data_IF_399428147905
#
_entry.id   IF_399428147905
#
_cell.length_a   1.000
_cell.length_b   1.000
_cell.length_c   1.000
_cell.angle_alpha   90.00
_cell.angle_beta   90.00
_cell.angle_gamma   90.00
#
_symmetry.space_group_name_H-M   'P 1'
#
loop_
_entity.id
_entity.type
_entity.pdbx_description
1 polymer ?
#
# COMPACT_ATOMS: atom_id res chain seq x y z
N UNK A 1 -7.28 -7.41 27.68
CA UNK A 1 -8.24 -7.28 28.26
C UNK A 1 -9.29 -6.37 27.56
N UNK A 2 -10.14 -6.12 26.91
CA UNK A 2 -10.65 -5.03 25.72
C UNK A 2 -11.29 -3.94 27.01
N UNK A 3 -10.67 -2.65 27.13
CA UNK A 3 -11.26 -1.29 28.01
C UNK A 3 -11.32 -1.21 26.27
N UNK A 4 -12.39 -0.59 26.27
CA UNK A 4 -13.34 0.45 25.64
C UNK A 4 -13.45 1.43 26.12
N UNK A 5 -13.19 2.89 26.31
CA UNK A 5 -13.58 3.70 27.16
C UNK A 5 -14.19 4.58 25.53
N UNK A 6 -14.99 5.19 25.39
CA UNK A 6 -15.02 6.40 24.73
C UNK A 6 -14.65 7.81 25.53
N UNK A 7 -13.77 8.45 24.70
CA UNK A 7 -12.96 9.56 25.27
C UNK A 7 -13.46 10.45 24.28
N UNK A 8 -14.31 11.20 25.19
CA UNK A 8 -15.68 13.00 23.85
C UNK A 8 -14.05 13.28 23.94
N UNK A 9 -13.90 13.91 22.68
CA UNK A 9 -12.68 14.72 21.99
C UNK A 9 -12.72 16.09 22.48
N UNK A 10 -14.50 16.86 22.55
CA UNK A 10 -14.12 17.59 23.71
C UNK A 10 -13.30 18.33 24.34
N UNK A 11 -13.01 17.26 24.84
CA UNK A 11 -11.57 17.27 25.67
C UNK A 11 -10.26 17.58 25.27
N UNK A 12 -10.49 17.32 24.19
CA UNK A 12 -9.05 17.70 23.38
C UNK A 12 -9.07 18.89 22.33
N UNK A 13 -10.03 19.69 22.55
CA UNK A 13 -10.15 20.71 21.92
C UNK A 13 -11.25 20.66 20.55
N UNK A 14 -11.63 19.72 20.40
CA UNK A 14 -12.66 19.46 19.12
C UNK A 14 -14.07 20.22 19.85
N UNK A 15 -15.00 20.60 19.53
CA UNK A 15 -16.08 21.11 20.17
C UNK A 15 -16.96 19.86 20.14
N UNK A 16 -17.69 19.97 21.24
CA UNK A 16 -18.68 19.06 21.81
C UNK A 16 -20.08 18.83 20.60
N UNK A 17 -19.83 19.49 20.02
CA UNK A 17 -21.29 19.66 18.60
C UNK A 17 -20.50 18.52 17.72
N UNK A 18 -19.45 18.30 17.64
CA UNK A 18 -18.74 17.24 16.41
C UNK A 18 -18.90 15.62 16.58
N UNK A 19 -19.71 15.48 17.82
CA UNK A 19 -19.81 14.22 17.98
C UNK A 19 -18.79 12.90 17.92
N UNK A 20 -17.59 13.54 18.12
CA UNK A 20 -16.42 12.16 18.20
C UNK A 20 -16.27 11.76 19.12
N UNK A 21 -16.09 10.28 18.56
CA UNK A 21 -16.02 9.07 19.64
C UNK A 21 -14.77 8.39 19.77
N UNK A 22 -13.79 8.24 20.81
CA UNK A 22 -12.63 7.39 20.58
C UNK A 22 -12.78 6.22 20.77
N UNK A 23 -12.67 5.48 20.23
CA UNK A 23 -12.55 3.96 21.25
C UNK A 23 -11.02 3.36 21.01
N UNK A 24 -10.45 2.93 21.81
CA UNK A 24 -9.18 2.25 21.82
C UNK A 24 -9.41 1.28 22.47
N UNK A 25 -8.59 -0.02 21.91
CA UNK A 25 -8.22 -1.60 22.73
C UNK A 25 -6.81 -1.35 23.49
N UNK A 26 -6.72 -1.78 24.36
CA UNK A 26 -5.42 -2.65 24.74
C UNK A 26 -5.59 -3.96 24.67
N UNK A 27 -4.71 -4.29 23.44
CA UNK A 27 -4.27 -5.50 23.46
C UNK A 27 -3.26 -6.46 24.05
N UNK A 28 -2.41 -5.70 25.16
CA UNK A 28 -1.79 -6.13 26.21
C UNK A 28 -0.82 -5.28 26.58
N UNK A 29 0.27 -5.43 27.33
CA UNK A 29 1.11 -4.07 28.25
C UNK A 29 1.83 -3.25 27.24
N UNK A 30 2.05 -3.76 26.13
CA UNK A 30 3.21 -3.03 24.99
C UNK A 30 2.62 -2.13 23.79
N UNK A 31 1.73 -2.80 23.61
CA UNK A 31 0.13 -2.89 22.20
C UNK A 31 -0.52 -2.07 22.22
N UNK A 32 -0.98 -1.39 22.09
CA UNK A 32 -2.48 -0.39 22.05
C UNK A 32 -3.13 -0.11 20.74
N UNK A 33 -4.40 -0.21 20.28
CA UNK A 33 -5.05 0.71 19.50
C UNK A 33 -5.91 1.86 20.11
N UNK A 34 -5.82 2.82 18.76
CA UNK A 34 -7.38 3.70 19.27
C UNK A 34 -7.89 3.75 17.90
N UNK A 35 -9.32 3.31 17.56
CA UNK A 35 -9.95 3.84 16.78
C UNK A 35 -10.68 5.19 17.36
N UNK A 36 -10.62 6.19 15.92
CA UNK A 36 -11.31 7.17 15.99
C UNK A 36 -12.23 6.91 14.87
N UNK A 37 -13.73 7.71 15.60
CA UNK A 37 -14.37 8.03 14.59
C UNK A 37 -15.33 9.23 14.96
N UNK A 38 -14.98 9.98 13.68
CA UNK A 38 -14.99 11.51 13.76
C UNK A 38 -16.77 11.58 12.88
N UNK A 39 -17.90 12.21 13.44
CA UNK A 39 -19.09 12.57 12.80
C UNK A 39 -18.88 13.40 12.04
N UNK A 40 -19.90 14.07 10.73
CA UNK A 40 -19.54 14.92 10.32
C UNK A 40 -20.21 16.28 10.96
N UNK A 41 -19.77 17.30 10.75
CA UNK A 41 -20.29 18.60 11.40
C UNK A 41 -19.19 19.91 11.44
N UNK A 42 -17.41 19.73 11.38
CA UNK A 42 -16.76 20.72 11.00
C UNK A 42 -15.87 20.86 9.92
N UNK A 43 -16.07 20.80 8.61
CA UNK A 43 -15.05 20.97 7.78
C UNK A 43 -13.86 21.80 8.41
N UNK A 44 -12.74 21.34 7.96
CA UNK A 44 -11.38 21.80 7.90
C UNK A 44 -11.03 21.63 9.88
N UNK A 45 -11.37 20.90 10.31
CA UNK A 45 -10.66 20.71 11.92
C UNK A 45 -9.39 19.82 12.23
N UNK A 46 -8.38 20.15 12.37
CA UNK A 46 -7.93 19.26 12.74
C UNK A 46 -8.21 18.47 14.10
N UNK A 47 -7.95 17.10 13.97
CA UNK A 47 -7.52 16.36 14.91
C UNK A 47 -6.26 16.15 15.52
N UNK A 48 -6.12 16.63 16.71
CA UNK A 48 -4.83 16.02 17.22
C UNK A 48 -4.90 15.26 18.90
N UNK A 49 -4.66 14.04 18.40
CA UNK A 49 -4.69 13.18 19.76
C UNK A 49 -3.44 13.03 20.42
N UNK A 50 -3.44 13.12 21.92
CA UNK A 50 -2.25 13.66 22.17
C UNK A 50 -2.58 12.07 23.62
N UNK A 51 -1.47 11.66 23.19
CA UNK A 51 -1.22 10.14 24.00
C UNK A 51 -0.98 10.45 25.18
N UNK A 52 -0.58 11.56 25.86
CA UNK A 52 -0.13 12.00 27.05
C UNK A 52 -1.43 11.93 28.26
N UNK A 53 -2.62 12.32 27.47
CA UNK A 53 -3.87 12.43 27.75
C UNK A 53 -4.42 10.93 28.36
N UNK A 54 -4.22 10.04 27.69
CA UNK A 54 -4.64 8.75 27.40
C UNK A 54 -4.23 7.74 28.86
N UNK A 55 -3.05 8.27 28.99
CA UNK A 55 -2.07 7.42 30.40
C UNK A 55 -2.64 7.10 31.30
N UNK A 56 -4.25 7.45 31.74
CA UNK A 56 -5.20 6.62 32.47
C UNK A 56 -5.24 5.49 32.80
N UNK A 57 -4.74 4.90 31.32
CA UNK A 57 -4.83 3.77 31.05
C UNK A 57 -4.35 2.82 30.82
N UNK A 58 -3.24 3.52 31.24
CA UNK A 58 -1.37 2.63 31.30
C UNK A 58 -0.49 2.93 30.58
N UNK A 59 -0.79 3.40 29.09
CA UNK A 59 0.03 3.81 28.16
C UNK A 59 -0.48 4.29 26.67
N UNK A 60 0.09 4.75 26.21
CA UNK A 60 1.39 5.31 25.89
C UNK A 60 1.53 6.87 26.21
N UNK A 61 2.67 7.23 26.15
CA UNK A 61 3.14 8.48 27.36
C UNK A 61 3.82 9.27 26.02
N UNK A 62 3.02 10.81 25.34
CA UNK A 62 3.99 11.74 24.93
C UNK A 62 4.01 11.61 23.83
N UNK A 63 3.39 11.03 22.97
CA UNK A 63 3.33 11.43 20.87
C UNK A 63 2.38 12.36 21.09
N UNK A 64 2.44 12.91 20.08
CA UNK A 64 0.83 13.68 19.81
C UNK A 64 0.72 13.18 18.18
N UNK A 65 -0.65 12.91 17.82
CA UNK A 65 -0.51 12.45 16.27
C UNK A 65 -1.83 13.36 16.03
N UNK A 66 -1.16 14.27 15.17
CA UNK A 66 -1.80 15.21 14.16
C UNK A 66 -2.87 14.40 13.27
N UNK A 67 -3.86 14.41 13.19
CA UNK A 67 -5.21 13.95 11.96
C UNK A 67 -5.92 14.93 11.73
N UNK A 68 -5.30 15.22 10.43
CA UNK A 68 -5.88 16.92 10.10
C UNK A 68 -6.78 15.68 9.17
N UNK A 69 -8.08 16.33 9.08
CA UNK A 69 -9.27 15.75 7.96
C UNK A 69 -10.44 17.07 8.25
N UNK A 70 -10.94 16.71 6.67
CA UNK A 70 -11.80 17.66 6.25
C UNK A 70 -13.68 16.61 6.22
N UNK A 71 -13.86 16.46 7.38
CA UNK A 71 -14.69 16.03 7.25
C UNK A 71 -16.02 16.70 7.19
N UNK A 72 -16.46 16.37 5.65
CA UNK A 72 -17.80 16.57 5.26
C UNK A 72 -18.70 15.03 5.39
N UNK A 73 -18.32 13.94 5.76
CA UNK A 73 -18.79 12.51 6.17
C UNK A 73 -18.46 12.48 7.28
N UNK A 74 -18.85 11.12 7.98
CA UNK A 74 -18.56 10.38 9.37
C UNK A 74 -16.78 9.62 8.41
N UNK A 75 -15.84 10.12 9.36
CA UNK A 75 -14.85 9.33 9.23
C UNK A 75 -13.97 8.53 10.46
N UNK A 76 -13.22 7.33 10.01
CA UNK A 76 -13.09 6.13 11.01
C UNK A 76 -11.19 6.30 10.84
N UNK A 77 -11.00 6.67 11.63
CA UNK A 77 -9.08 6.27 11.68
C UNK A 77 -9.16 5.17 12.92
N UNK A 78 -8.29 4.79 12.57
CA UNK A 78 -7.03 3.90 13.16
C UNK A 78 -5.56 3.93 13.49
N UNK A 79 -5.43 3.94 14.37
CA UNK A 79 -4.00 4.16 15.26
C UNK A 79 -3.34 3.09 15.68
N UNK A 80 -2.25 3.08 15.49
CA UNK A 80 -1.50 1.45 16.50
C UNK A 80 -0.29 2.17 16.58
N UNK A 81 0.18 1.73 17.91
CA UNK A 81 1.63 1.62 18.65
C UNK A 81 1.43 0.81 19.42
N UNK A 82 2.61 1.18 20.32
CA UNK A 82 3.80 0.33 21.68
C UNK A 82 4.15 1.27 22.85
N UNK A 83 3.74 1.10 23.56
CA UNK A 83 3.94 1.82 24.79
C UNK A 83 5.50 1.91 24.97
N UNK A 84 6.31 0.74 24.66
CA UNK A 84 7.92 0.60 24.94
C UNK A 84 8.51 1.66 24.02
N UNK A 85 7.70 2.09 22.68
CA UNK A 85 8.51 2.65 21.77
C UNK A 85 8.06 4.42 21.57
N UNK A 86 7.13 4.58 22.68
CA UNK A 86 6.47 5.76 22.13
C UNK A 86 5.83 5.66 20.76
N UNK A 87 4.49 5.64 20.59
CA UNK A 87 3.82 5.48 19.27
C UNK A 87 4.73 5.72 18.73
N UNK A 88 4.89 5.34 17.19
CA UNK A 88 5.70 5.42 16.40
C UNK A 88 4.65 5.58 15.25
N UNK A 89 4.15 6.95 15.81
CA UNK A 89 3.09 7.22 14.61
C UNK A 89 3.23 6.87 13.49
N UNK A 90 2.71 6.82 12.28
CA UNK A 90 2.97 7.10 11.18
C UNK A 90 2.90 7.99 10.49
N UNK A 91 2.87 8.84 10.68
CA UNK A 91 2.74 10.22 9.80
C UNK A 91 3.75 11.40 10.23
N UNK A 92 4.63 11.24 9.14
CA UNK A 92 4.69 10.35 8.02
C UNK A 92 5.58 8.57 8.44
N UNK A 93 4.79 8.03 7.73
CA UNK A 93 4.79 6.86 8.12
C UNK A 93 5.85 5.94 6.97
N UNK A 94 7.11 6.71 6.95
CA UNK A 94 8.47 6.46 5.93
C UNK A 94 9.23 5.09 6.26
N UNK A 95 9.18 4.93 7.56
CA UNK A 95 9.95 3.81 8.17
C UNK A 95 9.15 3.12 9.19
N UNK A 96 7.74 2.85 8.65
CA UNK A 96 6.87 2.14 9.50
C UNK A 96 6.88 0.23 9.50
N UNK A 97 7.46 0.04 8.62
CA UNK A 97 7.87 -1.79 8.70
C UNK A 97 9.37 -1.86 9.73
N UNK A 98 10.31 -0.73 9.75
CA UNK A 98 11.55 -0.65 10.77
C UNK A 98 11.33 -0.58 12.02
N UNK A 99 10.16 0.88 12.21
CA UNK A 99 9.84 0.88 13.41
C UNK A 99 8.96 -0.32 14.58
N UNK A 100 8.45 -1.18 13.63
CA UNK A 100 7.52 -1.69 14.19
C UNK A 100 8.41 -3.34 14.12
N UNK A 101 9.79 -3.47 13.73
CA UNK A 101 10.19 -4.80 13.81
C UNK A 101 9.78 -5.44 15.18
N UNK A 102 10.33 -5.06 16.34
CA UNK A 102 9.99 -5.53 17.37
C UNK A 102 8.75 -6.33 17.64
N UNK A 103 7.71 -5.72 17.36
CA UNK A 103 6.52 -6.45 17.02
C UNK A 103 5.73 -7.02 15.80
N UNK A 104 6.11 -6.66 14.83
CA UNK A 104 5.91 -7.79 13.30
C UNK A 104 7.10 -8.41 12.52
N UNK A 105 7.92 -8.12 12.82
CA UNK A 105 9.09 -8.99 12.19
C UNK A 105 9.18 -10.22 12.39
N UNK A 106 8.86 -10.83 13.52
CA UNK A 106 8.66 -12.09 13.22
C UNK A 106 7.68 -13.04 12.31
N UNK A 107 6.93 -12.09 11.55
CA UNK A 107 5.51 -12.45 10.95
C UNK A 107 5.98 -12.72 9.39
N UNK A 108 5.66 -13.61 9.16
CA UNK A 108 5.92 -13.57 7.99
C UNK A 108 4.84 -12.72 6.77
N UNK A 109 5.37 -12.78 5.25
CA UNK A 109 4.95 -11.59 5.15
C UNK A 109 3.54 -11.85 4.14
N UNK A 110 2.74 -13.28 4.49
CA UNK A 110 1.51 -14.00 4.34
C UNK A 110 0.65 -12.87 5.35
N UNK A 111 1.30 -13.07 7.01
CA UNK A 111 0.49 -12.70 8.11
C UNK A 111 0.70 -10.86 7.56
N UNK A 112 1.28 -10.12 6.99
CA UNK A 112 1.43 -8.46 7.03
C UNK A 112 0.33 -8.48 6.33
N UNK A 113 0.03 -7.23 6.35
CA UNK A 113 -1.30 -6.02 5.26
C UNK A 113 0.12 -4.84 5.33
N UNK A 114 0.11 -4.55 3.92
CA UNK A 114 0.58 -3.05 3.52
C UNK A 114 -0.18 -2.39 2.74
N UNK A 115 0.31 -1.03 2.08
CA UNK A 115 -0.32 -0.18 1.76
C UNK A 115 0.50 -0.81 0.15
N UNK A 116 -0.72 -0.42 -1.34
CA UNK A 116 -0.55 -0.88 -2.59
C UNK A 116 -0.79 0.05 -2.99
N UNK A 117 0.01 0.44 -4.45
CA UNK A 117 -0.57 1.06 -5.53
C UNK A 117 -0.33 0.30 -6.34
N UNK A 118 -1.81 0.96 -7.01
CA UNK A 118 -2.00 0.53 -8.56
C UNK A 118 -1.62 1.50 -9.56
N UNK A 119 -1.56 0.83 -10.76
CA UNK A 119 -0.56 1.55 -11.83
C UNK A 119 0.27 2.77 -11.52
N UNK A 120 1.30 2.22 -10.66
CA UNK A 120 1.84 3.01 -9.33
C UNK A 120 2.90 4.55 -10.12
N UNK A 121 3.18 4.11 -11.74
CA UNK A 121 3.99 4.86 -12.07
C UNK A 121 3.30 6.40 -12.46
N UNK A 122 2.14 6.40 -12.80
CA UNK A 122 1.10 7.02 -13.63
C UNK A 122 0.95 8.66 -12.49
N UNK A 123 1.48 9.27 -12.63
CA UNK A 123 1.39 10.45 -11.77
C UNK A 123 1.95 11.53 -12.59
N UNK A 124 2.35 11.03 -13.97
CA UNK A 124 2.72 12.12 -14.97
C UNK A 124 2.84 11.62 -16.27
N UNK A 125 2.38 12.90 -17.11
CA UNK A 125 2.27 12.38 -18.84
C UNK A 125 3.29 12.41 -19.01
N UNK A 126 4.40 11.48 -19.94
CA UNK A 126 5.57 11.57 -20.60
C UNK A 126 5.10 11.32 -22.59
N UNK A 127 3.83 11.56 -22.57
CA UNK A 127 3.56 11.03 -23.97
C UNK A 127 2.60 10.26 -23.78
N UNK A 128 0.90 10.44 -24.58
CA UNK A 128 -0.19 9.63 -25.13
C UNK A 128 -0.58 10.18 -26.08
N UNK A 129 -1.70 8.50 -26.69
CA UNK A 129 -2.04 8.58 -27.73
C UNK A 129 -2.89 10.00 -27.97
N UNK A 130 -3.79 9.84 -29.01
CA UNK A 130 -4.16 10.93 -30.04
C UNK A 130 -5.42 11.44 -28.93
N UNK A 131 -6.37 10.20 -28.46
CA UNK A 131 -7.64 10.27 -27.61
C UNK A 131 -7.75 10.24 -25.77
N UNK A 132 -6.02 10.03 -25.33
CA UNK A 132 -6.24 9.95 -24.20
C UNK A 132 -5.04 11.33 -23.59
N UNK A 133 -5.42 11.54 -22.10
CA UNK A 133 -5.35 12.57 -21.91
C UNK A 133 -5.08 12.34 -20.29
N UNK A 134 -5.02 13.44 -19.43
CA UNK A 134 -4.21 13.30 -18.10
C UNK A 134 -5.79 12.91 -16.95
N UNK A 135 -7.02 12.69 -17.23
CA UNK A 135 -7.90 12.44 -16.15
C UNK A 135 -8.70 11.14 -17.00
N UNK A 136 -8.45 10.56 -17.86
CA UNK A 136 -8.59 9.15 -18.47
C UNK A 136 -7.05 8.21 -18.05
N UNK A 137 -5.48 8.73 -17.98
CA UNK A 137 -4.70 7.72 -18.31
C UNK A 137 -3.55 8.17 -16.62
N UNK A 138 -4.00 9.19 -15.89
CA UNK A 138 -3.28 9.23 -14.77
C UNK A 138 -4.04 8.80 -13.58
N UNK A 139 -3.96 7.92 -12.51
CA UNK A 139 -3.73 6.99 -11.70
C UNK A 139 -3.35 7.65 -9.97
N UNK A 140 -2.00 8.06 -9.99
CA UNK A 140 -1.80 8.69 -9.07
C UNK A 140 -1.70 10.13 -8.93
N UNK A 141 -1.28 10.72 -7.88
CA UNK A 141 -0.97 12.55 -7.89
C UNK A 141 0.30 12.60 -7.29
N UNK A 142 0.85 11.60 -6.70
CA UNK A 142 2.48 11.21 -6.17
C UNK A 142 3.26 10.56 -6.96
N UNK A 143 4.58 10.87 -7.23
CA UNK A 143 5.54 10.16 -7.93
C UNK A 143 6.04 8.61 -6.81
N UNK A 144 6.52 7.90 -7.28
CA UNK A 144 7.14 6.59 -6.59
C UNK A 144 7.62 7.42 -5.24
N UNK A 145 8.41 8.27 -5.12
CA UNK A 145 8.98 8.40 -4.21
C UNK A 145 8.06 9.24 -2.97
N UNK A 146 7.15 10.11 -3.47
CA UNK A 146 6.02 10.48 -2.39
C UNK A 146 5.35 9.50 -2.23
N UNK A 147 5.01 8.38 -3.06
CA UNK A 147 4.07 7.26 -2.46
C UNK A 147 5.04 6.57 -1.68
N UNK A 148 6.37 6.39 -1.41
CA UNK A 148 7.01 5.73 -0.39
C UNK A 148 6.73 6.59 0.68
N UNK A 149 7.08 7.97 0.85
CA UNK A 149 7.40 8.35 2.20
C UNK A 149 5.95 8.55 2.85
N UNK A 150 4.34 8.19 2.01
CA UNK A 150 3.37 8.01 2.36
C UNK A 150 3.26 6.63 3.17
N UNK A 151 4.47 5.88 2.84
CA UNK A 151 4.19 4.08 3.57
C UNK A 151 3.80 3.25 2.78
N UNK A 152 3.61 3.38 1.35
CA UNK A 152 3.31 2.59 0.07
C UNK A 152 4.41 1.83 0.22
N UNK A 153 4.41 0.28 -0.09
CA UNK A 153 5.90 -0.69 0.30
C UNK A 153 5.24 -1.62 -1.53
N UNK A 154 3.56 -1.55 -1.84
CA UNK A 154 3.81 -2.86 -3.02
C UNK A 154 3.05 -1.80 -4.33
N UNK A 155 4.10 -1.51 -5.25
CA UNK A 155 3.65 -1.34 -6.73
C UNK A 155 3.56 -1.70 -7.38
N UNK A 156 2.52 -1.74 -8.56
CA UNK A 156 2.21 -2.15 -10.13
C UNK A 156 2.83 -1.39 -10.65
N UNK A 157 3.39 -1.90 -10.96
CA UNK A 157 4.64 -1.25 -12.24
C UNK A 157 4.48 -1.70 -13.54
N UNK A 158 3.90 -1.25 -14.63
CA UNK A 158 3.43 -1.45 -15.82
C UNK A 158 4.52 -0.97 -17.25
N UNK A 159 5.47 -1.72 -16.98
CA UNK A 159 6.63 -1.02 -18.30
C UNK A 159 6.47 -1.45 -19.60
N UNK A 160 6.83 -0.16 -19.76
CA UNK A 160 6.56 0.14 -21.91
C UNK A 160 7.92 0.35 -22.28
N UNK A 161 7.76 0.55 -23.64
CA UNK A 161 9.10 0.94 -24.36
C UNK A 161 8.33 2.04 -24.94
N UNK A 162 8.95 3.34 -25.15
CA UNK A 162 8.04 4.82 -25.81
C UNK A 162 9.42 5.26 -26.46
N UNK A 163 9.86 5.74 -27.49
CA UNK A 163 11.70 6.66 -28.18
C UNK A 163 12.75 5.38 -27.69
N UNK A 164 12.27 3.95 -27.87
CA UNK A 164 13.47 3.31 -27.70
C UNK A 164 13.84 3.00 -25.73
N UNK A 165 13.08 3.53 -24.85
CA UNK A 165 13.51 3.48 -23.48
C UNK A 165 12.30 3.29 -22.65
N UNK A 166 13.03 2.70 -21.60
CA UNK A 166 11.48 2.44 -20.71
C UNK A 166 11.05 3.12 -19.44
N UNK A 167 9.58 3.54 -19.86
CA UNK A 167 8.74 3.89 -19.19
C UNK A 167 7.70 3.18 -18.19
N UNK A 168 6.67 3.64 -17.31
CA UNK A 168 5.51 3.08 -16.54
C UNK A 168 4.61 3.47 -17.40
N UNK A 169 3.19 2.91 -17.79
CA UNK A 169 2.29 2.92 -19.18
C UNK A 169 1.07 2.63 -18.42
N UNK A 170 -0.10 3.29 -18.80
CA UNK A 170 -1.05 3.04 -18.62
C UNK A 170 -2.13 2.80 -20.37
N UNK A 171 -1.97 1.88 -20.35
CA UNK A 171 -2.65 1.40 -22.09
C UNK A 171 -3.87 0.63 -21.34
N UNK A 172 -4.84 0.60 -22.86
CA UNK A 172 -6.01 -0.50 -23.19
C UNK A 172 -6.43 -0.39 -24.40
N UNK A 173 -6.54 -1.33 -24.94
CA UNK A 173 -7.02 -1.93 -26.24
C UNK A 173 -8.73 -1.58 -26.51
N UNK A 174 -8.94 -0.27 -27.03
CA UNK A 174 -10.27 0.02 -27.30
C UNK A 174 -10.95 -0.52 -28.47
N UNK A 175 -11.55 -1.61 -28.64
CA UNK A 175 -11.94 -1.67 -29.92
C UNK A 175 -10.77 -2.07 -30.94
N UNK A 176 -9.67 -2.68 -30.79
CA UNK A 176 -8.70 -2.97 -31.59
C UNK A 176 -7.59 -1.27 -31.74
N UNK A 177 -8.16 -0.73 -30.85
CA UNK A 177 -7.65 1.02 -31.38
C UNK A 177 -6.90 1.03 -29.42
N UNK A 178 -5.43 1.17 -29.54
CA UNK A 178 -4.83 1.31 -28.19
C UNK A 178 -4.85 2.92 -27.37
N UNK A 179 -5.48 3.38 -26.50
CA UNK A 179 -5.49 4.36 -26.13
C UNK A 179 -4.71 4.17 -24.53
N UNK A 180 -3.79 5.28 -24.19
CA UNK A 180 -3.21 5.86 -23.14
C UNK A 180 -2.14 6.29 -23.32
N UNK A 181 -1.29 6.64 -21.97
CA UNK A 181 0.37 7.16 -21.63
C UNK A 181 1.18 6.73 -21.04
N UNK A 182 2.08 7.55 -21.33
CA UNK A 182 3.41 6.80 -20.59
C UNK A 182 3.76 7.80 -19.31
N UNK A 183 4.18 7.02 -18.16
CA UNK A 183 4.22 7.51 -16.91
C UNK A 183 5.48 8.14 -16.75
N UNK A 184 6.30 7.56 -15.24
CA UNK A 184 7.78 8.08 -15.02
C UNK A 184 8.27 7.23 -15.78
N UNK A 185 10.24 7.63 -15.87
CA UNK A 185 10.53 6.81 -16.62
C UNK A 185 11.09 5.62 -15.92
N UNK A 186 11.65 4.39 -15.97
CA UNK A 186 12.42 2.98 -15.03
C UNK A 186 13.24 3.50 -14.52
N UNK A 187 13.90 4.42 -15.03
CA UNK A 187 15.16 5.22 -14.37
C UNK A 187 14.84 6.25 -12.86
N UNK A 188 14.02 6.90 -13.28
CA UNK A 188 13.17 7.38 -12.15
C UNK A 188 12.63 6.99 -11.31
N UNK A 189 12.00 5.58 -11.46
CA UNK A 189 11.69 4.77 -10.26
C UNK A 189 12.79 4.16 -9.38
N UNK A 190 13.65 3.76 -10.62
CA UNK A 190 15.01 3.36 -9.69
C UNK A 190 15.79 4.18 -8.71
N UNK A 191 15.98 5.32 -9.06
CA UNK A 191 16.26 6.68 -8.57
C UNK A 191 15.46 7.32 -7.18
N UNK A 192 14.11 7.08 -7.33
CA UNK A 192 13.81 7.04 -6.22
C UNK A 192 13.58 6.49 -5.04
N UNK A 193 13.45 5.09 -5.68
CA UNK A 193 13.06 3.52 -4.80
C UNK A 193 14.78 3.84 -4.11
N UNK A 194 15.85 4.21 -4.78
CA UNK A 194 17.29 4.03 -4.60
C UNK A 194 17.27 5.14 -3.03
N UNK A 195 16.86 6.36 -3.33
CA UNK A 195 17.11 7.27 -3.24
C UNK A 195 16.36 7.31 -1.40
N UNK A 196 14.73 6.63 -1.40
CA UNK A 196 14.18 6.26 -0.12
C UNK A 196 14.80 5.24 0.48
N UNK A 197 15.35 4.03 -0.16
CA UNK A 197 15.53 3.17 0.73
C UNK A 197 17.50 3.35 1.22
N UNK A 198 18.04 4.74 0.84
CA UNK A 198 19.34 5.06 1.83
C UNK A 198 19.19 5.13 2.77
N UNK A 199 18.05 5.93 3.23
CA UNK A 199 17.45 6.69 4.30
C UNK A 199 16.36 5.70 5.11
N UNK A 200 15.80 4.75 4.75
CA UNK A 200 14.89 3.84 5.69
C UNK A 200 14.98 2.36 5.09
N UNK A 201 15.52 1.50 6.18
CA UNK A 201 15.14 -0.01 5.93
C UNK A 201 13.95 -0.32 6.19
N UNK A 202 13.40 -0.66 4.72
CA UNK A 202 12.03 -1.32 4.33
C UNK A 202 11.97 -1.88 3.58
N UNK A 203 11.43 -3.08 3.35
CA UNK A 203 11.01 -3.72 1.69
C UNK A 203 9.92 -2.65 0.94
N UNK A 204 10.55 -3.16 -0.41
CA UNK A 204 9.94 -2.40 -1.33
C UNK A 204 9.21 -3.43 -2.66
N UNK A 205 8.41 -3.63 -3.08
CA UNK A 205 8.03 -4.43 -3.93
C UNK A 205 7.34 -4.05 -4.96
N UNK A 206 8.05 -4.35 -5.91
CA UNK A 206 7.95 -4.02 -7.55
C UNK A 206 7.30 -5.40 -8.28
N UNK A 207 5.91 -5.04 -8.31
CA UNK A 207 5.42 -5.82 -9.21
C UNK A 207 5.28 -5.57 -10.90
N UNK A 208 6.07 -6.29 -12.32
CA UNK A 208 5.73 -6.22 -13.20
C UNK A 208 4.79 -6.63 -13.60
N UNK A 209 3.62 -5.71 -14.57
CA UNK A 209 2.51 -6.72 -15.03
C UNK A 209 2.30 -5.07 -16.60
N UNK A 210 1.49 -6.15 -16.86
CA UNK A 210 1.21 -5.22 -18.80
C UNK A 210 2.23 -4.58 -19.37
N UNK A 211 3.41 -5.54 -19.54
CA UNK A 211 4.54 -5.17 -20.29
C UNK A 211 3.75 -4.78 -22.14
N UNK A 212 4.47 -3.36 -22.87
CA UNK A 212 4.33 -3.49 -23.75
C UNK A 212 5.21 -2.97 -24.78
N UNK A 213 5.79 -2.95 -25.62
CA UNK A 213 6.33 -2.11 -26.98
C UNK A 213 5.36 -1.22 -27.72
N UNK A 214 5.23 -0.05 -27.48
CA UNK A 214 4.30 1.18 -27.94
C UNK A 214 4.90 1.80 -28.95
N UNK A 215 5.76 0.97 -29.28
CA UNK A 215 6.96 2.18 -30.59
C UNK A 215 6.66 1.07 -31.84
N UNK A 216 6.10 -0.42 -31.34
CA UNK A 216 6.09 -1.58 -32.22
C UNK A 216 4.36 -1.94 -32.38
N UNK A 217 3.23 -1.32 -32.21
CA UNK A 217 1.62 -1.18 -32.08
C UNK A 217 1.44 -2.45 -31.14
N UNK A 218 2.39 -2.03 -29.66
CA UNK A 218 2.04 -2.65 -28.22
C UNK A 218 1.38 -3.76 -28.10
N UNK A 219 2.82 -4.47 -29.08
CA UNK A 219 2.73 -6.58 -28.75
C UNK A 219 3.54 -6.46 -26.91
N UNK A 220 3.49 -7.41 -26.63
CA UNK A 220 4.07 -8.19 -25.23
C UNK A 220 5.74 -7.97 -25.48
N UNK A 221 6.58 -7.51 -24.82
CA UNK A 221 8.15 -7.01 -25.07
C UNK A 221 8.90 -8.64 -25.28
N UNK A 222 9.15 -7.93 -26.38
CA UNK A 222 10.24 -9.43 -27.09
C UNK A 222 11.19 -9.96 -25.79
N UNK A 223 12.10 -11.06 -25.74
CA UNK A 223 13.03 -11.82 -24.72
C UNK A 223 14.21 -10.81 -24.47
N UNK A 224 14.90 -10.11 -25.33
CA UNK A 224 15.45 -9.07 -25.61
C UNK A 224 15.33 -7.73 -24.83
N UNK A 225 13.72 -7.30 -25.24
CA UNK A 225 13.50 -5.97 -24.29
C UNK A 225 13.37 -6.29 -23.10
N UNK A 226 12.90 -7.38 -22.95
CA UNK A 226 12.80 -7.96 -20.64
C UNK A 226 13.89 -7.96 -20.42
N UNK A 227 14.91 -8.78 -21.00
CA UNK A 227 16.34 -8.36 -20.78
C UNK A 227 16.93 -7.31 -20.53
N UNK A 228 16.33 -6.46 -21.10
CA UNK A 228 17.43 -4.95 -21.18
C UNK A 228 16.47 -4.35 -20.23
N UNK A 229 15.16 -4.66 -19.98
CA UNK A 229 14.86 -4.37 -18.61
C UNK A 229 15.17 -4.55 -17.74
N UNK A 230 15.22 -5.68 -17.55
CA UNK A 230 15.90 -6.64 -15.76
C UNK A 230 16.87 -6.06 -15.81
N UNK A 231 17.85 -5.98 -17.05
CA UNK A 231 19.47 -4.75 -16.48
C UNK A 231 19.36 -3.64 -16.00
N UNK A 232 18.43 -2.56 -17.03
CA UNK A 232 18.29 -1.57 -15.90
C UNK A 232 17.70 -1.36 -14.70
N UNK A 233 16.97 -2.71 -14.03
CA UNK A 233 16.47 -2.95 -13.06
C UNK A 233 17.45 -3.34 -11.71
N UNK A 234 18.41 -3.62 -12.70
CA UNK A 234 19.15 -4.38 -11.68
C UNK A 234 20.07 -2.49 -11.12
N UNK A 235 20.30 -1.63 -11.38
CA UNK A 235 20.22 -0.28 -10.69
C UNK A 235 19.72 -0.41 -9.59
N UNK A 236 18.73 -0.86 -9.17
CA UNK A 236 18.10 -0.69 -8.06
C UNK A 236 18.92 -1.21 -6.94
N UNK A 237 19.49 -0.91 -5.78
CA UNK A 237 20.03 -1.16 -4.60
C UNK A 237 19.36 -2.01 -3.62
N UNK A 238 19.64 -2.59 -2.77
CA UNK A 238 19.26 -3.91 -1.84
C UNK A 238 18.36 -4.74 -2.31
N UNK A 239 18.72 -5.07 -3.69
CA UNK A 239 18.01 -6.46 -4.21
C UNK A 239 18.35 -7.83 -3.08
N UNK A 240 16.80 -8.24 -2.78
CA UNK A 240 16.51 -9.16 -1.27
C UNK A 240 17.15 -10.45 -2.82
N UNK A 241 18.13 -10.69 -1.62
CA UNK A 241 18.88 -12.60 -2.06
C UNK A 241 18.16 -13.43 -0.90
N UNK A 242 16.93 -14.19 -1.65
CA UNK A 242 16.44 -15.05 -0.94
C UNK A 242 17.62 -16.09 -0.11
N UNK A 243 17.25 -16.77 0.92
CA UNK A 243 17.92 -17.83 1.26
C UNK A 243 17.62 -18.94 0.18
N UNK A 244 18.67 -20.22 -0.09
CA UNK A 244 18.65 -21.37 -0.46
C UNK A 244 17.55 -22.20 -0.47
N UNK A 245 16.80 -22.33 -1.37
CA UNK A 245 15.84 -23.84 -1.53
C UNK A 245 14.59 -22.82 -1.03
N UNK A 246 14.56 -21.36 -1.07
CA UNK A 246 13.38 -20.89 -0.73
C UNK A 246 12.57 -20.55 -2.31
N UNK A 247 11.37 -21.53 -2.46
CA UNK A 247 9.89 -21.40 -2.89
C UNK A 247 9.05 -20.76 -2.90
N UNK A 248 8.80 -20.04 -2.08
CA UNK A 248 7.59 -19.09 -1.47
C UNK A 248 8.11 -17.99 -0.67
N UNK A 249 8.22 -16.89 -0.85
CA UNK A 249 9.02 -15.41 -0.53
C UNK A 249 7.88 -15.65 0.84
N UNK A 250 6.32 -15.64 0.50
CA UNK A 250 5.39 -15.20 1.88
C UNK A 250 5.67 -16.01 2.77
N UNK A 251 6.43 -16.72 2.69
CA UNK A 251 6.66 -17.41 4.14
C UNK A 251 7.93 -16.65 5.22
N UNK A 252 9.09 -16.18 4.11
CA UNK A 252 9.82 -15.56 4.93
C UNK A 252 9.66 -14.32 6.05
N UNK A 253 10.05 -14.40 6.87
CA UNK A 253 9.76 -13.37 8.28
C UNK A 253 9.83 -11.63 7.63
N UNK A 254 9.77 -10.63 8.10
CA UNK A 254 10.01 -9.62 8.12
C UNK A 254 11.45 -9.00 8.34
N UNK A 255 11.89 -9.62 9.50
CA UNK A 255 13.25 -9.85 9.45
C UNK A 255 13.79 -10.24 8.67
N UNK A 256 13.76 -11.25 8.08
CA UNK A 256 14.76 -11.79 7.09
C UNK A 256 14.96 -10.87 6.36
N UNK A 257 13.78 -10.39 5.34
CA UNK A 257 13.99 -9.24 4.45
C UNK A 257 14.69 -7.86 5.00
N UNK A 258 14.38 -7.51 6.17
CA UNK A 258 14.86 -5.63 6.54
C UNK A 258 15.70 -5.25 8.00
N UNK A 259 15.53 -6.86 8.43
CA UNK A 259 16.71 -6.66 9.85
C UNK A 259 17.89 -6.41 9.62
N UNK A 260 18.63 -6.50 8.58
CA UNK A 260 20.20 -6.07 8.36
C UNK A 260 20.22 -5.59 7.30
N UNK A 261 18.97 -4.67 6.75
CA UNK A 261 19.34 -3.29 5.98
C UNK A 261 17.85 -3.42 4.75
N UNK A 262 17.88 -2.73 4.23
CA UNK A 262 16.61 -2.90 3.11
C UNK A 262 16.48 -3.52 2.02
N UNK A 263 15.34 -3.54 1.86
CA UNK A 263 14.91 -5.41 0.94
C UNK A 263 14.06 -4.59 -0.42
N UNK A 264 14.70 -4.68 -1.69
CA UNK A 264 13.36 -4.63 -2.73
C UNK A 264 13.58 -6.05 -3.17
N UNK A 265 12.38 -6.45 -4.23
CA UNK A 265 11.70 -7.38 -4.63
C UNK A 265 11.38 -6.72 -5.72
N UNK A 266 11.35 -8.03 -7.01
CA UNK A 266 11.02 -7.84 -8.38
C UNK A 266 10.18 -8.66 -8.74
N UNK A 267 8.42 -8.54 -9.01
CA UNK A 267 7.94 -9.57 -9.10
C UNK A 267 7.77 -9.11 -10.53
N UNK A 268 7.45 -11.12 -11.33
CA UNK A 268 6.91 -10.81 -12.17
C UNK A 268 5.68 -11.13 -12.51
N UNK A 269 4.34 -10.58 -12.48
CA UNK A 269 3.21 -11.25 -12.66
C UNK A 269 2.55 -11.25 -13.91
N UNK A 270 2.45 -11.14 -14.87
CA UNK A 270 2.01 -10.97 -16.53
C UNK A 270 2.26 -11.86 -17.44
N UNK A 271 1.68 -12.46 -18.33
CA UNK A 271 1.86 -13.15 -19.27
C UNK A 271 2.72 -12.02 -20.58
N UNK A 272 2.64 -11.17 -20.29
CA UNK A 272 3.01 -9.87 -21.60
C UNK A 272 4.17 -9.77 -20.83
N UNK A 273 5.22 -10.49 -19.77
CA UNK A 273 6.99 -10.10 -19.18
C UNK A 273 7.08 -11.83 -19.63
N UNK A 274 8.42 -12.18 -20.07
CA UNK A 274 9.08 -13.66 -19.96
C UNK A 274 10.37 -13.23 -19.05
N UNK A 275 10.49 -13.71 -17.91
CA UNK A 275 11.42 -13.46 -17.11
C UNK A 275 12.90 -14.38 -17.85
N UNK A 276 12.66 -15.35 -18.76
CA UNK A 276 13.71 -15.90 -19.80
C UNK A 276 15.25 -16.32 -18.88
N UNK A 277 16.20 -15.50 -19.16
CA UNK A 277 17.09 -16.05 -18.73
C UNK A 277 17.56 -15.33 -17.38
N UNK A 278 16.63 -14.53 -16.62
CA UNK A 278 16.51 -14.20 -15.16
C UNK A 278 15.38 -15.24 -14.40
N UNK A 279 15.06 -16.23 -14.74
CA UNK A 279 14.25 -17.12 -14.37
C UNK A 279 14.70 -18.52 -13.63
N UNK A 280 16.05 -18.47 -14.53
CA UNK A 280 16.91 -19.57 -14.47
C UNK A 280 18.45 -19.22 -13.91
N UNK A 281 18.35 -18.16 -13.38
CA UNK A 281 19.92 -17.72 -13.00
C UNK A 281 19.20 -16.95 -11.53
N UNK A 282 20.22 -17.03 -10.35
CA UNK A 282 19.88 -16.75 -9.47
C UNK A 282 20.57 -15.26 -9.36
N UNK A 283 19.82 -14.51 -9.72
CA UNK A 283 19.87 -12.94 -9.73
C UNK A 283 19.13 -12.56 -8.49
N UNK A 284 19.91 -12.20 -7.48
CA UNK A 284 18.96 -11.33 -6.23
C UNK A 284 18.14 -10.19 -6.48
N UNK A 285 16.89 -10.28 -5.86
CA UNK A 285 16.01 -9.51 -6.30
C UNK A 285 14.97 -9.66 -7.31
N UNK A 286 15.24 -10.74 -8.45
CA UNK A 286 14.33 -11.29 -9.25
C UNK A 286 13.36 -12.76 -9.57
N UNK A 287 11.88 -12.56 -9.07
CA UNK A 287 11.22 -13.68 -8.73
C UNK A 287 9.73 -13.56 -9.32
N UNK A 288 9.15 -15.00 -9.78
CA UNK A 288 8.44 -14.94 -10.52
C UNK A 288 7.50 -15.17 -9.23
N UNK A 289 5.74 -14.98 -10.34
CA UNK A 289 4.49 -15.11 -9.37
C UNK A 289 4.55 -15.90 -9.01
N UNK A 290 5.19 -17.67 -9.11
CA UNK A 290 5.06 -18.87 -8.31
C UNK A 290 5.64 -18.37 -7.26
N UNK A 291 7.06 -17.76 -6.87
CA UNK A 291 7.89 -17.38 -5.73
C UNK A 291 6.78 -16.21 -4.90
N UNK A 292 6.12 -15.77 -5.34
CA UNK A 292 5.06 -14.34 -4.49
C UNK A 292 3.82 -14.60 -5.36
N UNK A 293 3.03 -15.81 -5.27
CA UNK A 293 1.79 -15.69 -6.19
C UNK A 293 1.06 -14.51 -4.60
N UNK A 294 0.05 -13.78 -5.98
CA UNK A 294 -1.04 -12.91 -5.16
C UNK A 294 -2.28 -13.21 -6.06
N UNK A 295 -3.03 -13.64 -5.47
CA UNK A 295 -4.04 -13.31 -5.84
C UNK A 295 -4.85 -11.91 -6.32
N UNK A 296 -4.96 -11.64 -7.12
CA UNK A 296 -5.33 -9.78 -7.75
C UNK A 296 -6.47 -10.47 -8.95
N UNK A 297 -7.72 -9.88 -8.13
CA UNK A 297 -8.98 -9.50 -8.64
C UNK A 297 -9.66 -8.38 -8.56
N UNK A 298 -10.13 -7.53 -9.21
CA UNK A 298 -10.93 -6.18 -9.22
C UNK A 298 -12.19 -6.56 -9.79
N UNK A 299 -13.33 -5.20 -9.31
CA UNK A 299 -14.36 -5.39 -9.39
C UNK A 299 -14.60 -4.90 -10.79
N UNK A 300 -13.71 -4.68 -11.39
CA UNK A 300 -14.62 -3.93 -13.00
C UNK A 300 -16.03 -2.99 -12.65
N UNK A 301 -16.35 -2.11 -11.99
CA UNK A 301 -16.96 -0.98 -11.89
C UNK A 301 -17.11 0.25 -11.43
N UNK A 302 -17.48 1.03 -11.77
CA UNK A 302 -17.54 2.63 -11.51
C UNK A 302 -17.84 2.82 -10.00
N UNK A 303 -18.88 1.61 -9.81
CA UNK A 303 -20.33 1.67 -8.56
C UNK A 303 -19.53 1.26 -7.08
N UNK A 304 -19.25 2.17 -6.25
CA UNK A 304 -18.62 1.97 -4.74
C UNK A 304 -18.96 0.63 -4.33
N UNK A 305 -20.71 0.63 -3.70
CA UNK A 305 -20.75 -0.49 -3.09
C UNK A 305 -20.67 -1.56 -3.72
N UNK A 306 -21.00 -1.81 -4.81
CA UNK A 306 -20.38 -2.62 -5.71
C UNK A 306 -19.34 -3.64 -5.84
N UNK A 307 -18.17 -2.39 -6.05
CA UNK A 307 -16.86 -2.66 -5.86
C UNK A 307 -16.55 -3.52 -4.44
N UNK A 308 -16.83 -2.06 -2.96
CA UNK A 308 -17.17 -2.70 -1.84
C UNK A 308 -17.47 -4.45 -1.82
N UNK A 309 -18.79 -4.36 -2.32
CA UNK A 309 -19.39 -5.86 -1.74
C UNK A 309 -18.44 -7.09 -2.47
N UNK A 310 -17.79 -6.98 -3.81
CA UNK A 310 -17.08 -7.56 -4.72
C UNK A 310 -15.81 -7.93 -3.49
N UNK A 311 -15.09 -7.06 -3.33
CA UNK A 311 -13.66 -7.36 -3.01
C UNK A 311 -13.75 -7.39 -1.69
N UNK A 312 -14.32 -7.04 -0.63
CA UNK A 312 -14.34 -8.02 0.97
C UNK A 312 -15.39 -9.37 0.57
N UNK A 313 -16.33 -9.55 -0.41
CA UNK A 313 -16.31 -11.01 -0.49
C UNK A 313 -15.26 -12.14 -1.08
N UNK A 314 -14.59 -11.43 -1.84
CA UNK A 314 -13.13 -12.23 -2.69
C UNK A 314 -12.20 -12.11 -1.08
N UNK A 315 -11.83 -10.86 -0.65
CA UNK A 315 -11.32 -11.12 0.54
C UNK A 315 -11.67 -12.24 1.49
N UNK A 316 -12.89 -12.21 1.91
CA UNK A 316 -13.63 -13.31 2.75
C UNK A 316 -13.74 -14.92 2.26
N UNK A 317 -13.35 -14.80 0.99
CA UNK A 317 -13.19 -16.16 0.03
C UNK A 317 -11.77 -16.95 0.39
N UNK A 318 -10.83 -15.94 -0.14
CA UNK A 318 -9.27 -16.56 -0.31
C UNK A 318 -8.40 -16.39 1.17
N UNK A 319 -9.43 -15.73 1.88
CA UNK A 319 -8.25 -15.90 3.41
C UNK A 319 -9.30 -16.20 4.35
N UNK A 320 -8.75 -17.55 4.45
CA UNK A 320 -9.41 -18.24 5.65
C UNK A 320 -8.84 -18.67 6.22
N UNK A 321 -7.56 -18.31 6.57
CA UNK A 321 -6.61 -18.37 7.91
C UNK A 321 -5.68 -17.54 7.56
N UNK A 322 -4.11 -16.70 8.19
CA UNK A 322 -3.40 -16.18 8.02
C UNK A 322 -2.40 -16.91 7.38
N UNK A 323 -2.09 -18.23 7.24
CA UNK A 323 -1.23 -19.04 6.33
C UNK A 323 -2.10 -19.41 4.62
N UNK A 324 -3.49 -18.77 4.41
CA UNK A 324 -3.94 -18.91 3.10
C UNK A 324 -2.96 -17.89 2.37
N UNK A 325 -3.02 -17.83 1.35
CA UNK A 325 -2.37 -17.38 -0.11
C UNK A 325 -2.36 -15.72 0.44
N UNK A 326 -1.22 -15.33 -0.45
CA UNK A 326 -1.62 -13.76 -0.27
C UNK A 326 -2.62 -13.00 -1.35
N UNK A 327 -3.33 -11.75 -0.47
CA UNK A 327 -4.81 -11.67 -1.15
C UNK A 327 -4.42 -9.97 -1.63
N UNK A 328 -4.78 -9.22 -2.55
CA UNK A 328 -4.21 -7.84 -2.76
C UNK A 328 -5.85 -7.98 -2.90
N UNK A 329 -6.45 -6.61 -1.85
CA UNK A 329 -7.79 -6.08 -2.19
C UNK A 329 -7.61 -4.80 -3.42
N UNK A 330 -8.04 -4.74 -4.02
CA UNK A 330 -8.41 -3.45 -5.28
C UNK A 330 -9.02 -2.99 -5.03
N UNK A 331 -8.87 -2.14 -4.48
CA UNK A 331 -9.31 -0.74 -3.68
C UNK A 331 -9.59 0.47 -4.52
N UNK A 332 -10.13 0.14 -5.71
CA UNK A 332 -9.83 1.06 -7.17
C UNK A 332 -11.25 0.88 -7.72
N UNK A 333 -11.96 2.13 -8.29
CA UNK A 333 -12.89 2.19 -9.45
C UNK A 333 -13.08 2.57 -10.60
N UNK A 334 -13.38 1.32 -11.57
CA UNK A 334 -12.92 1.18 -12.99
C UNK A 334 -13.75 2.54 -13.98
N UNK A 335 -13.36 3.63 -13.35
CA UNK A 335 -13.99 4.90 -14.03
C UNK A 335 -13.39 5.70 -15.17
N UNK A 336 -13.97 6.31 -15.96
CA UNK A 336 -13.17 7.28 -16.84
C UNK A 336 -11.94 8.09 -16.21
N UNK A 337 -12.33 8.56 -15.55
CA UNK A 337 -11.23 10.13 -14.62
C UNK A 337 -11.33 8.84 -13.04
N UNK A 338 -10.04 8.14 -12.92
CA UNK A 338 -9.43 7.70 -11.86
C UNK A 338 -8.88 8.40 -10.91
N UNK A 339 -8.82 9.17 -11.08
CA UNK A 339 -8.41 10.56 -10.00
C UNK A 339 -9.56 11.19 -9.42
N UNK A 340 -10.20 11.69 -10.05
CA UNK A 340 -11.57 12.03 -9.51
C UNK A 340 -12.51 11.06 -8.81
N UNK A 341 -12.65 9.46 -8.82
CA UNK A 341 -13.74 9.04 -8.13
C UNK A 341 -12.77 7.93 -7.15
N UNK A 342 -11.28 8.20 -7.38
CA UNK A 342 -10.42 7.54 -5.92
C UNK A 342 -11.09 8.28 -4.36
N UNK A 343 -11.34 9.31 -4.52
CA UNK A 343 -11.66 10.32 -2.97
C UNK A 343 -12.99 9.15 -2.41
N UNK A 344 -13.71 9.04 -2.94
CA UNK A 344 -15.13 8.60 -2.91
C UNK A 344 -14.88 6.96 -2.30
N UNK A 345 -13.70 6.05 -3.23
CA UNK A 345 -13.12 4.96 -2.79
C UNK A 345 -12.83 5.32 -1.07
N UNK A 346 -11.58 5.53 -0.89
CA UNK A 346 -10.39 6.27 0.36
C UNK A 346 -11.90 6.56 1.31
N UNK A 347 -12.77 7.63 1.32
CA UNK A 347 -13.77 8.05 2.21
C UNK A 347 -14.36 6.28 2.63
N UNK A 348 -14.39 5.35 2.30
CA UNK A 348 -15.45 4.31 2.43
C UNK A 348 -14.11 3.01 3.09
N UNK A 349 -12.96 3.41 2.84
CA UNK A 349 -12.28 2.16 3.16
C UNK A 349 -12.23 2.20 4.71
N UNK A 350 -11.77 2.82 6.03
CA UNK A 350 -11.94 2.40 6.80
C UNK A 350 -13.11 1.71 7.77
N UNK A 351 -14.11 2.49 7.30
CA UNK A 351 -15.39 1.79 7.72
C UNK A 351 -16.42 0.81 6.94
N UNK A 352 -15.69 0.30 6.06
CA UNK A 352 -15.92 -0.77 5.11
C UNK A 352 -14.76 -2.18 5.24
N UNK A 353 -14.01 -1.96 5.22
CA UNK A 353 -12.60 -2.28 5.32
C UNK A 353 -12.33 -3.57 7.18
N UNK A 354 -12.63 -2.45 8.02
CA UNK A 354 -12.02 -2.50 9.27
C UNK A 354 -12.99 -3.73 9.85
N UNK A 355 -14.37 -3.55 9.89
CA UNK A 355 -15.46 -4.20 10.28
C UNK A 355 -15.46 -5.88 9.51
N UNK A 356 -14.91 -5.87 8.53
CA UNK A 356 -14.67 -7.20 7.70
C UNK A 356 -13.36 -7.93 7.79
N UNK A 357 -12.62 -7.20 8.56
CA UNK A 357 -11.19 -8.02 8.97
C UNK A 357 -11.43 -8.82 10.14
N UNK A 358 -11.03 -9.77 10.15
CA UNK A 358 -10.52 -10.86 11.87
C UNK A 358 -9.30 -11.63 11.70
N UNK A 359 -8.94 -11.73 12.63
CA UNK A 359 -7.42 -12.61 12.70
C UNK A 359 -7.40 -13.89 11.82
N UNK A 360 -8.24 -14.12 11.31
CA UNK A 360 -8.49 -15.04 10.00
C UNK A 360 -8.61 -14.81 8.55
N UNK A 361 -8.98 -13.45 8.48
CA UNK A 361 -9.36 -13.08 7.17
C UNK A 361 -8.80 -11.36 7.38
N UNK A 362 -7.91 -10.80 6.30
CA UNK A 362 -7.59 -9.39 6.34
C UNK A 362 -7.05 -9.15 5.25
N UNK A 363 -6.89 -8.48 4.37
CA UNK A 363 -6.07 -8.07 3.26
C UNK A 363 -4.16 -8.28 3.70
N UNK A 364 -3.64 -8.74 2.39
CA UNK A 364 -2.20 -8.72 2.61
C UNK A 364 -1.74 -6.95 2.06
N UNK A 365 -2.07 -7.03 0.68
CA UNK A 365 -2.16 -5.79 -0.23
C UNK A 365 -3.78 -4.70 0.25
N UNK A 366 -3.37 -3.42 0.33
CA UNK A 366 -4.63 -2.67 0.40
C UNK A 366 -4.15 -1.46 -1.06
N UNK A 367 -4.77 -2.08 -2.04
CA UNK A 367 -4.19 -1.27 -3.19
C UNK A 367 -5.14 0.18 -3.86
N UNK A 368 -4.62 0.92 -3.92
CA UNK A 368 -5.35 2.51 -4.29
C UNK A 368 -4.88 2.71 -5.55
N UNK A 369 -5.62 4.47 -5.66
CA UNK A 369 -5.47 5.39 -6.72
C UNK A 369 -5.03 6.54 -5.97
N UNK A 370 -5.18 7.60 -6.42
CA UNK A 370 -5.22 8.78 -6.63
C UNK A 370 -4.40 9.16 -5.08
N UNK A 371 -3.02 8.36 -4.65
CA UNK A 371 -2.05 8.58 -4.10
C UNK A 371 -1.43 10.00 -4.30
N UNK A 372 -1.29 10.55 -2.51
CA UNK A 372 -1.24 12.38 -3.16
C UNK A 372 -1.78 13.14 -3.27
N UNK A 373 -3.22 12.84 -3.11
CA UNK A 373 -4.49 13.82 -3.20
C UNK A 373 -4.21 14.55 -2.10
N UNK A 374 -4.63 16.11 -2.38
CA UNK A 374 -4.05 17.84 -1.55
C UNK A 374 -4.81 16.76 -0.18
N UNK A 375 -6.03 16.24 0.52
CA UNK A 375 -6.01 16.07 1.46
C UNK A 375 -5.30 14.85 2.13
N UNK A 376 -4.39 14.83 1.80
CA UNK A 376 -3.09 13.61 2.33
C UNK A 376 -3.38 12.91 3.64
N UNK A 377 -4.16 12.90 4.38
CA UNK A 377 -4.68 12.55 5.43
C UNK A 377 -5.04 10.83 5.38
N UNK A 378 -6.17 11.15 4.48
CA UNK A 378 -6.36 9.54 4.02
C UNK A 378 -5.32 8.27 3.52
N UNK A 379 -4.65 8.83 2.72
CA UNK A 379 -3.09 8.00 2.34
C UNK A 379 -2.31 7.50 3.11
N UNK A 380 -2.04 8.76 4.22
CA UNK A 380 -1.11 8.13 5.56
C UNK A 380 -1.81 7.43 6.02
N UNK A 381 -3.44 7.78 6.41
CA UNK A 381 -3.82 6.64 6.73
C UNK A 381 -4.01 4.83 6.68
N UNK A 382 -3.75 4.67 4.97
CA UNK A 382 -3.69 3.45 5.15
C UNK A 382 -2.48 2.51 5.27
N UNK A 383 -1.55 3.14 5.63
CA UNK A 383 -0.25 2.85 6.36
C UNK A 383 -0.94 2.48 7.71
N UNK A 384 -1.68 3.51 8.18
CA UNK A 384 -1.75 3.20 9.92
C UNK A 384 -2.97 2.19 10.08
N UNK A 385 -3.69 2.00 9.11
CA UNK A 385 -4.73 1.18 9.00
C UNK A 385 -4.06 -0.48 8.88
N UNK A 386 -3.16 -0.62 8.04
CA UNK A 386 -2.21 -1.62 7.70
C UNK A 386 -1.47 -2.13 8.99
N UNK A 387 -0.91 -1.43 9.74
CA UNK A 387 0.13 -1.03 11.04
C UNK A 387 -1.28 -1.29 12.11
N UNK A 388 -2.59 -1.40 11.91
CA UNK A 388 -3.27 -1.84 13.07
C UNK A 388 -3.85 -3.18 12.84
N UNK A 389 -3.92 -3.13 11.15
CA UNK A 389 -3.94 -5.05 11.58
C UNK A 389 -3.30 -5.73 11.63
N UNK A 390 -1.78 -4.96 11.11
CA UNK A 390 -0.59 -5.74 11.87
C UNK A 390 -0.70 -6.49 12.99
N UNK A 391 -0.95 -5.16 13.49
CA UNK A 391 -1.08 -5.69 15.35
C UNK A 391 -1.95 -6.46 16.11
N UNK A 392 -2.63 -6.12 15.36
CA UNK A 392 -4.24 -6.76 16.08
C UNK A 392 -4.87 -7.97 15.88
N UNK A 393 -4.48 -8.14 14.55
CA UNK A 393 -4.96 -9.38 14.14
C UNK A 393 -3.68 -10.44 14.46
N UNK A 394 -2.46 -10.85 14.57
CA UNK A 394 -1.27 -10.98 14.97
C UNK A 394 -1.08 -11.24 15.96
N UNK A 395 -0.01 -12.53 16.56
CA UNK A 395 0.31 -12.57 17.48
C UNK A 395 1.59 -11.53 17.70
N UNK A 396 1.76 -10.99 18.51
CA UNK A 396 2.75 -10.24 18.87
C UNK A 396 4.31 -11.22 18.95
N UNK A 397 5.35 -10.92 18.87
CA UNK A 397 6.56 -10.63 18.17
C UNK A 397 7.00 -11.32 19.63
N UNK A 398 8.11 -13.42 20.00
CA UNK A 398 7.98 -13.47 21.65
C UNK A 398 9.34 -11.58 21.27
N UNK A 399 9.32 -11.38 22.69
CA UNK A 399 10.39 -10.78 23.17
C UNK A 399 11.74 -11.39 23.12
#
# INVERSE_FOLDING_TARGET
>A
MLVSVPVDFGILGVSTDDGAEVNYTVTGQENFQIHAQVHSGNAGSDLSVNYGQISSIGNPLGSTIDLGFWAFNDEAFILSGSDAASFSSTNPPQNWMQQNLPTIGCQPLRHLCMPASHDAGMSQLNGHTAFADDADTLTQYDDIGGQLATGFRYFDIRPVIHDGQFYTGHYSDIEGSWQGGNGQSITDVINQVNAFLAQNHELVILDLTHAYDTDDGYPPLTQAQTNALMQQLQGLQHLFAAPAGTSDLSRLTLNQFIASGASVIIIFDDSTLSPGDFSTKAFPGFYNNTQLSVYNSYADTADLDTMVTDQLGKMAAQRKSPDSGLFLLSWTLTALDPLADAPTAHAALFQRLWPACNKESFPNFIMLDAIGYSDNLNNRNVAALSMAINQYFNAACPA
#
